data_IF_531597024117
#
_entry.id   IF_531597024117
#
_cell.length_a   1.000
_cell.length_b   1.000
_cell.length_c   1.000
_cell.angle_alpha   90.00
_cell.angle_beta   90.00
_cell.angle_gamma   90.00
#
_symmetry.space_group_name_H-M   'P 1'
#
loop_
_entity.id
_entity.type
_entity.pdbx_description
1 polymer ?
#
# COMPACT_ATOMS: atom_id res chain seq x y z
N UNK A 1 -21.19 -6.90 -32.00
CA UNK A 1 -22.05 -7.10 -31.16
C UNK A 1 -22.14 -6.25 -29.77
N UNK A 2 -23.12 -5.18 -29.57
CA UNK A 2 -23.24 -4.11 -28.52
C UNK A 2 -23.34 -5.04 -27.17
N UNK A 3 -22.39 -4.55 -26.69
CA UNK A 3 -22.27 -4.94 -25.05
C UNK A 3 -23.05 -4.01 -24.25
N UNK A 4 -23.81 -4.65 -23.77
CA UNK A 4 -24.55 -3.63 -22.83
C UNK A 4 -24.36 -3.33 -21.98
N UNK A 5 -23.71 -2.52 -21.24
CA UNK A 5 -23.18 -2.13 -19.64
C UNK A 5 -24.53 -2.32 -18.50
N UNK A 6 -23.86 -3.27 -18.12
CA UNK A 6 -24.61 -3.95 -16.62
C UNK A 6 -24.39 -3.21 -15.87
N UNK A 7 -25.76 -2.15 -14.83
CA UNK A 7 -25.24 -1.75 -13.91
C UNK A 7 -25.70 -2.80 -12.63
N UNK A 8 -24.76 -2.86 -12.05
CA UNK A 8 -24.75 -3.16 -10.55
C UNK A 8 -25.42 -2.59 -8.66
N UNK A 9 -26.95 -2.59 -8.56
CA UNK A 9 -26.78 -1.77 -7.16
C UNK A 9 -26.64 -2.41 -5.52
N UNK A 10 -26.52 -3.83 -6.10
CA UNK A 10 -26.66 -4.73 -5.24
C UNK A 10 -25.09 -5.99 -5.30
N UNK A 11 -24.23 -6.14 -4.29
CA UNK A 11 -23.38 -6.95 -4.41
C UNK A 11 -23.61 -8.19 -4.75
N UNK A 12 -24.91 -8.65 -4.25
CA UNK A 12 -25.21 -10.27 -4.50
C UNK A 12 -25.39 -10.52 -5.74
N UNK A 13 -26.33 -9.66 -6.53
CA UNK A 13 -26.20 -9.36 -7.76
C UNK A 13 -25.52 -9.46 -8.65
N UNK A 14 -23.70 -8.76 -8.37
CA UNK A 14 -22.87 -8.29 -9.13
C UNK A 14 -21.99 -9.65 -8.45
N UNK A 15 -22.33 -10.49 -7.27
CA UNK A 15 -21.39 -11.93 -6.99
C UNK A 15 -21.39 -13.13 -7.69
N UNK A 16 -22.97 -12.79 -7.68
CA UNK A 16 -23.84 -14.00 -8.65
C UNK A 16 -23.08 -13.85 -10.12
N UNK A 17 -23.46 -12.88 -10.47
CA UNK A 17 -22.64 -12.69 -11.99
C UNK A 17 -21.02 -12.81 -12.09
N UNK A 18 -19.95 -12.05 -11.23
CA UNK A 18 -18.65 -12.98 -11.33
C UNK A 18 -18.51 -14.41 -11.17
N UNK A 19 -19.35 -14.70 -10.51
CA UNK A 19 -19.46 -16.32 -10.27
C UNK A 19 -19.42 -16.87 -11.39
N UNK A 20 -20.93 -16.57 -12.04
CA UNK A 20 -21.14 -17.11 -13.34
C UNK A 20 -20.31 -17.27 -14.49
N UNK A 21 -19.64 -15.67 -14.65
CA UNK A 21 -18.64 -15.68 -15.97
C UNK A 21 -17.21 -16.31 -15.70
N UNK A 22 -16.66 -16.32 -14.13
CA UNK A 22 -15.63 -16.79 -14.04
C UNK A 22 -15.96 -18.42 -14.56
N UNK A 23 -16.81 -19.14 -14.42
CA UNK A 23 -16.95 -20.60 -14.40
C UNK A 23 -17.53 -20.60 -15.46
N UNK A 24 -18.07 -19.66 -16.54
CA UNK A 24 -18.22 -19.86 -18.12
C UNK A 24 -16.77 -20.23 -18.69
N UNK A 25 -15.52 -19.41 -17.80
CA UNK A 25 -14.51 -19.43 -18.75
C UNK A 25 -13.55 -20.58 -18.24
N UNK A 26 -14.10 -21.57 -16.86
CA UNK A 26 -13.91 -22.79 -17.13
C UNK A 26 -12.50 -22.12 -15.80
N UNK A 27 -12.44 -21.25 -15.12
CA UNK A 27 -11.34 -21.00 -14.66
C UNK A 27 -11.69 -21.35 -12.69
N UNK A 28 -10.68 -21.67 -11.91
CA UNK A 28 -10.92 -22.17 -10.85
C UNK A 28 -10.74 -20.89 -9.66
N UNK A 29 -11.09 -20.86 -8.56
CA UNK A 29 -11.62 -19.42 -7.76
C UNK A 29 -9.96 -19.35 -7.22
N UNK A 30 -9.25 -20.66 -7.00
CA UNK A 30 -8.05 -20.90 -6.69
C UNK A 30 -7.30 -20.31 -7.35
N UNK A 31 -7.19 -20.45 -8.70
CA UNK A 31 -6.27 -19.87 -9.88
C UNK A 31 -6.21 -18.68 -9.71
N UNK A 32 -7.68 -18.03 -9.89
CA UNK A 32 -7.95 -16.54 -10.26
C UNK A 32 -7.16 -15.59 -8.76
N UNK A 33 -6.87 -16.39 -7.10
CA UNK A 33 -6.20 -15.80 -6.18
C UNK A 33 -5.36 -16.18 -6.24
N UNK A 34 -4.76 -17.13 -7.00
CA UNK A 34 -3.07 -17.03 -7.12
C UNK A 34 -2.39 -16.33 -8.12
N UNK A 35 -2.99 -15.79 -9.20
CA UNK A 35 -2.56 -15.09 -10.31
C UNK A 35 -2.51 -13.57 -9.49
N UNK A 36 -4.20 -13.40 -8.90
CA UNK A 36 -3.96 -11.94 -8.90
C UNK A 36 -3.50 -11.95 -7.46
N UNK A 37 -2.81 -12.57 -6.67
CA UNK A 37 -2.12 -12.52 -5.41
C UNK A 37 -2.94 -12.03 -4.18
N UNK A 38 -4.78 -12.19 -4.43
CA UNK A 38 -5.68 -11.96 -3.33
C UNK A 38 -6.27 -12.93 -2.40
N UNK A 39 -6.25 -13.31 -1.21
CA UNK A 39 -6.82 -14.38 -0.40
C UNK A 39 -7.99 -14.94 -1.35
N UNK A 40 -8.39 -16.72 -1.26
CA UNK A 40 -9.49 -16.94 -1.88
C UNK A 40 -10.67 -16.42 -1.19
N UNK A 41 -10.44 -16.54 0.40
CA UNK A 41 -11.66 -16.05 1.02
C UNK A 41 -12.30 -14.59 0.60
N UNK A 42 -11.03 -13.63 0.33
CA UNK A 42 -11.98 -12.18 -0.48
C UNK A 42 -12.08 -12.42 -1.73
N UNK A 43 -11.93 -13.03 -3.02
CA UNK A 43 -12.80 -13.52 -3.57
C UNK A 43 -14.00 -14.06 -3.61
N UNK A 44 -13.94 -15.19 -2.89
CA UNK A 44 -15.23 -15.82 -2.50
C UNK A 44 -16.28 -15.23 -1.90
N UNK A 45 -16.27 -14.11 -1.49
CA UNK A 45 -17.20 -13.18 -0.27
C UNK A 45 -17.43 -11.82 -1.71
N UNK A 46 -17.04 -11.76 -2.33
CA UNK A 46 -17.36 -10.92 -3.66
C UNK A 46 -18.15 -11.52 -4.33
N UNK A 47 -17.98 -13.08 -4.67
CA UNK A 47 -18.84 -14.09 -5.79
C UNK A 47 -20.43 -14.22 -4.38
N UNK A 48 -20.18 -14.29 -3.14
CA UNK A 48 -21.09 -14.41 -2.41
C UNK A 48 -21.98 -13.24 -2.00
N UNK A 49 -21.46 -12.25 -2.66
CA UNK A 49 -22.40 -10.96 -2.17
C UNK A 49 -21.94 -10.06 -0.70
N UNK A 50 -21.14 -10.47 0.15
CA UNK A 50 -20.89 -10.12 1.44
C UNK A 50 -20.53 -8.94 1.69
N UNK A 51 -21.47 -7.69 2.06
CA UNK A 51 -21.80 -6.53 2.60
C UNK A 51 -20.82 -6.04 3.50
N UNK A 52 -20.03 -6.70 4.17
CA UNK A 52 -18.89 -5.92 5.02
C UNK A 52 -17.94 -5.55 4.52
N UNK A 53 -17.85 -5.92 3.40
CA UNK A 53 -16.68 -5.58 2.05
C UNK A 53 -16.92 -3.64 1.74
N UNK A 54 -18.02 -3.54 1.74
CA UNK A 54 -17.98 -2.34 1.20
C UNK A 54 -17.50 -1.03 2.30
N UNK A 55 -17.06 -1.52 3.06
CA UNK A 55 -16.76 -0.70 4.03
C UNK A 55 -15.09 0.37 4.02
N UNK A 56 -14.46 -0.60 3.22
CA UNK A 56 -13.07 -0.77 3.08
C UNK A 56 -12.73 -0.79 1.89
N UNK A 57 -12.10 0.85 1.51
CA UNK A 57 -11.65 1.27 0.45
C UNK A 57 -10.67 0.11 -0.11
N UNK A 58 -9.89 -0.82 0.12
CA UNK A 58 -8.23 -1.77 -0.17
C UNK A 58 -9.63 -2.52 -1.37
N UNK A 59 -10.86 -3.32 -0.67
CA UNK A 59 -11.62 -3.89 -1.40
C UNK A 59 -12.26 -3.74 -2.60
N UNK A 60 -12.19 -2.21 -2.78
CA UNK A 60 -12.85 -1.79 -3.59
C UNK A 60 -11.82 -1.84 -4.92
N UNK A 61 -10.45 -1.99 -4.52
CA UNK A 61 -9.67 -2.35 -5.54
C UNK A 61 -9.71 -3.35 -6.04
N UNK A 62 -9.41 -4.07 -4.64
CA UNK A 62 -9.62 -5.85 -4.88
C UNK A 62 -10.50 -5.94 -6.37
N UNK A 63 -11.95 -6.05 -5.93
CA UNK A 63 -13.18 -6.20 -6.61
C UNK A 63 -13.24 -5.64 -8.08
N UNK A 64 -12.21 -4.59 -8.41
CA UNK A 64 -12.00 -3.69 -9.74
C UNK A 64 -11.62 -4.77 -10.28
N UNK A 65 -9.89 -5.18 -9.46
CA UNK A 65 -8.78 -6.50 -10.32
C UNK A 65 -9.32 -7.43 -10.40
N UNK A 66 -10.30 -7.97 -9.73
CA UNK A 66 -11.43 -9.34 -10.09
C UNK A 66 -12.47 -9.17 -11.34
N UNK A 67 -13.08 -8.11 -11.39
CA UNK A 67 -13.55 -7.40 -13.01
C UNK A 67 -12.60 -7.65 -14.12
N UNK A 68 -11.25 -6.77 -14.04
CA UNK A 68 -10.13 -6.74 -14.98
C UNK A 68 -9.89 -8.60 -15.29
N UNK A 69 -9.72 -9.07 -14.40
CA UNK A 69 -9.08 -10.38 -14.42
C UNK A 69 -9.92 -11.15 -15.17
N UNK A 70 -11.64 -11.11 -15.09
CA UNK A 70 -12.32 -11.29 -15.90
C UNK A 70 -13.02 -11.15 -17.01
N UNK A 71 -12.27 -9.95 -17.40
CA UNK A 71 -12.74 -9.58 -19.05
C UNK A 71 -13.88 -8.88 -18.89
N UNK A 72 -14.38 -8.33 -17.69
CA UNK A 72 -16.20 -7.72 -16.91
C UNK A 72 -16.25 -6.26 -17.20
N UNK A 73 -14.87 -5.72 -17.09
CA UNK A 73 -14.47 -4.10 -17.03
C UNK A 73 -15.54 -3.22 -18.00
N UNK A 74 -16.08 -3.59 -19.21
CA UNK A 74 -16.90 -2.95 -20.50
C UNK A 74 -18.38 -3.61 -20.14
N UNK A 75 -18.52 -4.56 -19.29
CA UNK A 75 -19.88 -5.81 -19.06
C UNK A 75 -20.36 -5.13 -18.30
N UNK A 76 -19.89 -4.64 -16.88
CA UNK A 76 -20.63 -4.27 -15.97
C UNK A 76 -19.88 -3.67 -14.99
N UNK A 77 -20.07 -3.04 -13.94
CA UNK A 77 -20.05 -1.43 -13.66
C UNK A 77 -20.98 -1.39 -12.07
N UNK A 78 -20.42 -1.52 -10.92
CA UNK A 78 -20.64 -1.99 -9.30
C UNK A 78 -20.65 -0.06 -9.30
N UNK A 79 -21.91 0.58 -8.60
CA UNK A 79 -21.76 1.98 -8.24
C UNK A 79 -21.87 1.25 -5.89
N UNK A 80 -21.09 1.41 -5.83
CA UNK A 80 -20.91 1.64 -4.15
C UNK A 80 -21.84 2.78 -4.17
N UNK A 81 -22.73 2.72 -3.26
CA UNK A 81 -23.73 3.94 -2.58
C UNK A 81 -22.38 4.45 -1.17
N UNK A 82 -22.10 5.58 -1.47
CA UNK A 82 -21.17 6.03 -0.73
C UNK A 82 -22.19 6.37 0.07
N UNK A 83 -22.85 6.16 1.50
CA UNK A 83 -23.20 7.54 2.13
C UNK A 83 -22.61 8.69 2.59
N UNK A 84 -21.73 8.93 1.95
CA UNK A 84 -20.91 10.30 2.12
C UNK A 84 -21.40 10.47 0.76
N UNK A 85 -22.38 11.50 1.03
CA UNK A 85 -23.03 12.88 0.81
C UNK A 85 -21.85 13.00 -0.23
N UNK A 86 -21.50 13.35 -1.49
CA UNK A 86 -21.08 14.48 -2.06
C UNK A 86 -19.93 15.39 -1.93
N UNK A 87 -18.54 15.51 -1.30
CA UNK A 87 -17.86 15.89 -0.93
C UNK A 87 -16.98 16.18 -2.37
N UNK A 88 -17.59 17.40 -3.16
CA UNK A 88 -16.98 17.74 -4.42
C UNK A 88 -15.69 17.53 -4.23
N UNK A 89 -15.59 16.91 -6.03
CA UNK A 89 -14.21 17.00 -6.62
C UNK A 89 -12.64 17.49 -6.19
N UNK A 90 -12.59 15.91 -5.39
CA UNK A 90 -10.87 15.89 -5.02
C UNK A 90 -10.79 14.57 -4.91
N UNK A 91 -9.43 14.28 -5.65
CA UNK A 91 -8.56 12.93 -6.53
C UNK A 91 -8.30 12.10 -5.05
N UNK A 92 -9.17 11.30 -5.55
CA UNK A 92 -8.25 10.29 -3.98
C UNK A 92 -7.12 10.46 -3.89
N UNK A 93 -6.79 10.93 -2.76
CA UNK A 93 -5.34 11.05 -2.20
C UNK A 93 -5.01 9.49 -1.86
N UNK A 94 -4.91 8.49 -2.66
CA UNK A 94 -3.96 7.58 -2.25
C UNK A 94 -2.53 7.68 -1.45
N UNK A 95 -2.69 8.32 -0.01
CA UNK A 95 -1.58 8.33 0.67
C UNK A 95 -1.06 6.96 0.81
N UNK A 96 0.08 6.72 0.11
CA UNK A 96 1.21 5.78 0.81
C UNK A 96 1.36 5.84 2.30
N UNK A 97 1.11 5.73 3.28
CA UNK A 97 1.63 5.63 4.63
C UNK A 97 2.84 5.29 4.57
N UNK A 98 3.31 5.83 4.09
CA UNK A 98 4.93 5.50 4.37
C UNK A 98 5.64 5.80 5.67
N UNK A 99 6.06 4.99 6.12
CA UNK A 99 6.61 4.62 7.68
C UNK A 99 6.44 6.10 8.22
N UNK A 100 5.62 6.50 9.11
CA UNK A 100 6.27 7.44 9.45
C UNK A 100 7.46 7.90 10.15
N UNK A 101 8.37 8.22 9.50
CA UNK A 101 9.94 8.53 10.37
C UNK A 101 9.44 9.41 10.65
N UNK A 102 8.93 9.30 11.80
CA UNK A 102 9.21 10.38 13.58
C UNK A 102 10.50 11.36 12.84
N UNK A 103 9.86 12.62 12.27
CA UNK A 103 11.16 13.39 12.34
C UNK A 103 11.55 14.42 13.85
N UNK A 104 12.21 14.09 14.27
CA UNK A 104 12.23 14.52 15.28
C UNK A 104 13.26 15.67 14.78
N UNK A 105 12.73 17.23 15.48
CA UNK A 105 13.42 18.42 14.72
C UNK A 105 14.98 18.34 15.29
N UNK A 106 15.99 17.39 16.07
CA UNK A 106 17.00 17.64 16.16
C UNK A 106 18.15 16.57 16.03
N UNK A 107 17.18 15.55 15.01
CA UNK A 107 18.21 14.35 14.55
C UNK A 107 19.67 14.91 14.07
N UNK A 108 20.16 15.97 13.29
CA UNK A 108 20.98 16.32 12.69
C UNK A 108 21.96 17.35 14.02
N UNK A 109 21.49 17.69 14.77
CA UNK A 109 21.96 17.84 15.91
C UNK A 109 22.51 16.99 17.07
N UNK A 110 21.66 16.08 17.00
CA UNK A 110 22.11 15.00 18.01
C UNK A 110 23.50 14.02 17.43
N UNK A 111 23.72 13.93 15.68
CA UNK A 111 24.57 13.28 15.36
C UNK A 111 25.89 14.53 15.75
N UNK A 112 25.81 15.77 15.22
CA UNK A 112 26.78 16.71 15.19
C UNK A 112 27.06 16.53 16.72
N UNK A 113 26.25 16.20 17.75
CA UNK A 113 26.92 16.38 19.87
C UNK A 113 27.51 14.83 19.91
N UNK A 114 27.14 13.92 19.41
CA UNK A 114 27.67 12.35 19.21
C UNK A 114 29.00 12.79 18.88
N UNK A 115 29.38 13.35 17.70
CA UNK A 115 30.84 13.55 17.04
C UNK A 115 32.05 14.43 17.79
N UNK A 116 31.38 15.30 18.16
CA UNK A 116 32.24 16.01 19.35
C UNK A 116 32.58 15.46 21.03
N UNK A 117 31.16 14.61 21.53
CA UNK A 117 31.83 13.95 22.91
C UNK A 117 33.07 12.78 22.43
N UNK A 118 32.59 12.02 21.26
CA UNK A 118 33.72 10.86 20.80
C UNK A 118 35.32 11.60 20.76
N UNK A 119 35.08 12.98 20.11
CA UNK A 119 36.13 13.69 20.04
C UNK A 119 37.39 13.91 21.53
N UNK A 120 35.96 14.39 21.89
CA UNK A 120 36.64 14.78 23.67
C UNK A 120 37.17 13.50 24.34
N UNK A 121 36.11 12.28 24.26
CA UNK A 121 36.65 10.78 24.68
C UNK A 121 38.27 10.62 24.41
N UNK A 122 37.92 10.52 22.85
CA UNK A 122 39.74 10.14 22.33
C UNK A 122 40.59 11.57 22.89
N UNK A 123 40.53 12.40 23.18
CA UNK A 123 41.53 13.04 23.54
C UNK A 123 41.76 13.52 24.65
N UNK A 124 41.00 12.88 25.81
CA UNK A 124 41.30 12.53 27.12
C UNK A 124 41.44 11.35 27.66
N UNK A 125 41.41 10.65 27.01
CA UNK A 125 41.48 9.01 27.11
C UNK A 125 43.02 8.81 27.61
N UNK A 126 44.22 9.54 26.37
CA UNK A 126 45.49 9.27 27.59
C UNK A 126 46.07 10.34 26.66
N UNK A 127 47.44 10.55 27.51
CA UNK A 127 48.19 12.28 27.02
C UNK A 127 49.05 11.90 25.87
N UNK A 128 49.55 10.22 25.43
CA UNK A 128 50.39 10.03 24.62
C UNK A 128 49.67 10.05 23.41
N UNK A 129 47.97 10.06 22.90
CA UNK A 129 47.38 10.57 21.84
C UNK A 129 47.41 11.91 21.27
N UNK A 130 47.87 12.65 22.14
CA UNK A 130 48.17 14.55 21.61
C UNK A 130 49.45 14.18 20.79
N UNK A 131 50.35 13.54 21.40
CA UNK A 131 52.22 13.44 20.66
C UNK A 131 51.74 12.97 19.22
N UNK A 132 50.72 11.81 19.15
CA UNK A 132 50.58 10.95 18.16
C UNK A 132 50.00 11.84 17.14
N UNK A 133 48.98 12.92 17.26
CA UNK A 133 48.34 13.38 16.92
C UNK A 133 49.17 14.98 15.95
N UNK A 134 50.23 15.35 17.00
CA UNK A 134 51.08 16.56 16.74
C UNK A 134 51.84 15.77 15.56
N UNK A 135 52.55 14.70 15.82
CA UNK A 135 54.07 13.78 15.08
C UNK A 135 53.15 13.93 13.90
N UNK A 136 51.76 13.11 13.38
CA UNK A 136 51.43 12.78 12.21
C UNK A 136 51.21 14.01 11.20
N UNK A 137 50.62 15.28 12.12
CA UNK A 137 50.53 16.66 11.35
C UNK A 137 51.86 17.35 11.05
N UNK A 138 52.47 16.74 11.77
CA UNK A 138 54.17 17.16 11.29
C UNK A 138 54.92 16.34 10.01
N UNK A 139 54.43 15.46 10.18
CA UNK A 139 55.17 14.21 9.08
C UNK A 139 54.05 14.98 7.61
N UNK A 140 53.02 15.49 7.52
CA UNK A 140 52.39 15.34 6.47
C UNK A 140 52.71 17.47 5.71
N UNK A 141 53.67 17.99 6.58
CA UNK A 141 54.18 18.95 6.32
C UNK A 141 55.72 18.84 5.64
#
# INVERSE_FOLDING_TARGET
MKTELKYFKSLHQLGSFLKENRRKQGLKIDDASKILLIKKSILKSFEDGDIEISNNSHFKGFLNSYIKFLNLEKTCKFEFTNNNKLSSLDKPNFQLEAPETKNTKYSSIIILLSLIVIGFIYLFWNKNTYLNLYLIGTSIN
#
